data_IF_218784342162
#
_entry.id   IF_218784342162
#
_cell.length_a   1.000
_cell.length_b   1.000
_cell.length_c   1.000
_cell.angle_alpha   90.00
_cell.angle_beta   90.00
_cell.angle_gamma   90.00
#
_symmetry.space_group_name_H-M   'P 1'
#
loop_
_entity.id
_entity.type
_entity.pdbx_description
1 polymer ?
#
# COMPACT_ATOMS: atom_id res chain seq x y z
N UNK A 1 18.57 -12.12 -23.26
CA UNK A 1 17.45 -12.12 -23.65
C UNK A 1 17.41 -10.91 -22.53
N UNK A 2 16.00 -9.95 -23.10
CA UNK A 2 16.00 -8.97 -21.59
C UNK A 2 14.84 -9.97 -20.78
N UNK A 3 15.49 -9.72 -19.26
CA UNK A 3 14.41 -10.75 -18.39
C UNK A 3 13.41 -9.23 -17.94
N UNK A 4 12.41 -9.99 -17.86
CA UNK A 4 10.90 -8.52 -17.88
C UNK A 4 11.20 -9.22 -16.26
N UNK A 5 10.35 -7.57 -15.70
CA UNK A 5 9.87 -7.55 -14.71
C UNK A 5 8.52 -7.47 -14.17
N UNK A 6 7.76 -7.12 -13.72
CA UNK A 6 6.57 -7.36 -13.29
C UNK A 6 6.57 -6.24 -11.76
N UNK A 7 5.34 -5.77 -11.68
CA UNK A 7 5.11 -5.15 -10.54
C UNK A 7 3.46 -4.81 -10.45
N UNK A 8 2.76 -5.21 -8.99
CA UNK A 8 1.20 -4.96 -9.24
C UNK A 8 1.74 -4.75 -7.82
N UNK A 9 0.31 -3.94 -7.72
CA UNK A 9 0.12 -2.73 -6.39
C UNK A 9 -1.11 -2.89 -6.25
N UNK A 10 -2.10 -3.83 -5.47
CA UNK A 10 -3.37 -4.05 -4.56
C UNK A 10 -3.53 -3.20 -3.57
N UNK A 11 -4.50 -2.36 -3.86
CA UNK A 11 -4.49 -1.31 -3.01
C UNK A 11 -6.45 -0.95 -2.09
N UNK A 12 -6.21 -1.33 -0.96
CA UNK A 12 -7.09 -1.04 -0.93
C UNK A 12 -7.56 0.28 0.16
N UNK A 13 -8.28 1.09 -0.09
CA UNK A 13 -8.59 2.49 0.23
C UNK A 13 -10.00 2.48 1.31
N UNK A 14 -9.48 2.76 2.85
CA UNK A 14 -11.11 3.61 3.10
C UNK A 14 -11.21 4.68 4.06
N UNK A 15 -12.12 5.74 4.09
CA UNK A 15 -12.05 6.99 4.85
C UNK A 15 -13.37 6.35 5.39
N UNK A 16 -13.41 7.11 6.65
CA UNK A 16 -14.63 7.27 7.60
C UNK A 16 -14.78 8.71 7.75
N UNK A 17 -15.27 9.60 7.59
CA UNK A 17 -14.90 11.13 7.43
C UNK A 17 -15.39 11.28 8.98
N UNK A 18 -14.24 12.27 9.30
CA UNK A 18 -14.15 12.52 10.90
C UNK A 18 -13.46 11.59 11.58
N UNK A 19 -13.25 10.60 11.36
CA UNK A 19 -12.67 9.09 12.27
C UNK A 19 -11.36 8.63 12.08
N UNK A 20 -11.51 8.28 10.50
CA UNK A 20 -9.90 7.85 10.52
C UNK A 20 -9.74 7.42 8.71
N UNK A 21 -8.54 7.32 8.38
CA UNK A 21 -7.97 6.92 6.80
C UNK A 21 -7.33 6.00 7.09
N UNK A 22 -7.25 4.75 6.12
CA UNK A 22 -6.87 3.49 6.46
C UNK A 22 -6.46 3.00 4.63
N UNK A 23 -5.18 2.77 4.68
CA UNK A 23 -4.66 2.32 3.05
C UNK A 23 -3.87 0.69 3.52
N UNK A 24 -4.34 -0.35 2.98
CA UNK A 24 -4.12 -1.53 2.90
C UNK A 24 -3.19 -1.78 1.63
N UNK A 25 -2.27 -1.88 1.51
CA UNK A 25 -0.81 -1.91 -0.03
C UNK A 25 -0.88 -3.54 0.26
N UNK A 26 -0.76 -4.40 -1.04
CA UNK A 26 -0.07 -5.45 -1.44
C UNK A 26 0.48 -5.36 -2.18
N UNK A 27 2.02 -5.02 -2.49
CA UNK A 27 3.25 -5.17 -3.40
C UNK A 27 3.70 -6.16 -3.52
N UNK A 28 3.69 -7.03 -5.35
CA UNK A 28 4.25 -7.96 -5.24
C UNK A 28 4.97 -7.67 -6.89
N UNK A 29 6.62 -7.86 -6.70
CA UNK A 29 7.24 -7.77 -7.71
C UNK A 29 8.18 -9.16 -8.36
N UNK A 30 7.97 -9.15 -9.51
CA UNK A 30 7.91 -10.73 -9.81
C UNK A 30 8.89 -10.69 -11.10
N UNK A 31 10.19 -11.64 -11.45
CA UNK A 31 10.70 -11.78 -12.33
C UNK A 31 10.33 -12.66 -13.37
N UNK A 32 10.69 -12.88 -15.00
CA UNK A 32 9.90 -14.07 -15.50
C UNK A 32 10.65 -15.24 -15.69
N UNK A 33 11.42 -15.64 -14.71
CA UNK A 33 12.45 -16.95 -14.69
C UNK A 33 12.62 -17.36 -12.86
N UNK A 34 12.10 -17.03 -12.32
CA UNK A 34 12.72 -17.62 -11.11
C UNK A 34 11.80 -18.23 -10.40
N UNK A 35 10.38 -18.29 -10.60
CA UNK A 35 9.53 -19.24 -10.22
C UNK A 35 9.21 -18.66 -8.43
N UNK A 36 9.55 -17.15 -8.49
CA UNK A 36 8.83 -16.48 -6.83
C UNK A 36 8.78 -15.18 -7.20
N UNK A 37 7.50 -14.50 -6.03
CA UNK A 37 7.71 -13.25 -6.38
C UNK A 37 7.92 -12.87 -4.87
N UNK A 38 8.34 -11.74 -4.81
CA UNK A 38 8.25 -10.75 -3.65
C UNK A 38 7.15 -10.04 -3.04
N UNK A 39 6.27 -10.40 -2.67
CA UNK A 39 5.04 -9.80 -2.00
C UNK A 39 5.63 -9.13 -0.44
N UNK A 40 4.97 -8.14 -0.62
CA UNK A 40 4.92 -6.72 1.32
C UNK A 40 3.16 -6.47 0.90
N UNK A 41 2.85 -6.86 2.02
CA UNK A 41 1.67 -6.36 2.53
C UNK A 41 1.67 -5.29 3.93
N UNK A 42 1.12 -4.14 3.76
CA UNK A 42 1.21 -3.15 4.58
C UNK A 42 -0.36 -2.20 4.58
N UNK A 43 -0.44 -2.19 6.00
CA UNK A 43 -0.96 -1.62 6.80
C UNK A 43 -0.79 -0.04 6.83
N UNK A 44 -1.71 1.17 6.85
CA UNK A 44 -1.20 2.52 6.82
C UNK A 44 -2.27 2.79 7.25
N UNK A 45 -2.84 3.68 8.73
CA UNK A 45 -3.51 4.14 9.14
C UNK A 45 -3.55 5.26 10.33
N UNK A 46 -4.51 6.17 10.29
CA UNK A 46 -4.24 7.49 11.03
C UNK A 46 -5.84 8.03 11.68
N UNK A 47 -5.87 8.13 12.58
CA UNK A 47 -7.09 8.63 13.18
C UNK A 47 -7.09 10.23 12.37
N UNK A 48 -8.53 10.85 12.23
CA UNK A 48 -8.79 12.18 11.13
C UNK A 48 -8.21 13.13 11.85
N UNK A 49 -7.97 13.31 13.32
CA UNK A 49 -7.53 14.03 13.99
C UNK A 49 -6.08 14.11 13.93
N UNK A 50 -5.44 13.56 13.62
CA UNK A 50 -3.96 13.63 13.89
C UNK A 50 -3.71 14.08 12.19
N UNK A 51 -4.54 14.00 11.25
CA UNK A 51 -4.67 14.67 9.87
C UNK A 51 -4.89 15.53 9.80
N UNK A 52 -5.52 16.51 10.51
CA UNK A 52 -5.99 18.23 10.76
C UNK A 52 -5.01 19.15 9.90
N UNK A 53 -3.42 18.57 9.81
CA UNK A 53 -2.83 19.43 8.94
C UNK A 53 -2.64 19.04 7.48
N UNK A 54 -3.48 18.15 7.00
CA UNK A 54 -3.21 17.61 5.80
C UNK A 54 -4.64 18.49 4.62
N UNK A 55 -4.38 18.98 3.83
CA UNK A 55 -5.26 19.08 3.02
C UNK A 55 -5.86 18.42 2.94
N UNK A 56 -7.44 18.80 3.15
CA UNK A 56 -8.59 17.90 3.12
C UNK A 56 -9.29 17.21 1.68
N UNK A 57 -8.66 17.62 0.83
CA UNK A 57 -8.98 17.70 -0.38
C UNK A 57 -7.43 16.60 -1.28
N UNK A 58 -6.76 16.59 -0.57
CA UNK A 58 -5.43 15.58 -0.52
C UNK A 58 -5.85 14.36 0.06
N UNK A 59 -6.88 14.28 1.02
CA UNK A 59 -7.23 13.05 1.70
C UNK A 59 -8.15 12.57 1.01
N UNK A 60 -9.00 12.96 -0.15
CA UNK A 60 -9.72 11.84 -1.12
C UNK A 60 -8.98 11.37 -1.77
N UNK A 61 -8.21 12.00 -2.65
CA UNK A 61 -7.20 10.71 -3.63
C UNK A 61 -5.95 10.10 -2.46
N UNK A 62 -6.34 8.85 -3.10
CA UNK A 62 -5.74 7.83 -2.29
C UNK A 62 -4.02 7.79 -2.41
N UNK A 63 -3.73 8.19 -3.89
CA UNK A 63 -2.46 8.25 -4.24
C UNK A 63 -1.81 9.61 -3.29
N UNK A 64 -2.82 10.77 -3.06
CA UNK A 64 -1.61 11.78 -2.29
C UNK A 64 -1.91 11.65 -0.62
N UNK A 65 -3.19 10.65 0.05
CA UNK A 65 -3.24 10.22 0.84
C UNK A 65 -2.34 9.68 2.27
N UNK A 66 -1.68 8.48 0.78
CA UNK A 66 -1.10 7.25 1.79
C UNK A 66 0.24 7.87 2.36
N UNK A 67 0.84 8.71 1.85
CA UNK A 67 2.43 9.66 2.50
C UNK A 67 1.86 9.91 3.88
N UNK A 68 1.08 10.19 4.16
CA UNK A 68 0.74 10.87 5.18
C UNK A 68 0.09 9.74 6.50
N UNK A 69 -0.12 8.76 5.94
CA UNK A 69 -0.82 7.74 6.64
C UNK A 69 0.56 6.91 7.61
N UNK A 70 0.47 6.56 8.88
CA UNK A 70 2.18 5.75 9.63
C UNK A 70 1.76 4.48 9.09
N UNK A 71 2.96 3.41 9.25
CA UNK A 71 2.77 2.40 8.64
C UNK A 71 2.36 1.55 10.08
N UNK A 72 1.29 0.86 10.29
CA UNK A 72 0.92 0.24 11.73
C UNK A 72 1.20 -1.16 11.50
N UNK A 73 1.43 -1.61 10.43
CA UNK A 73 1.70 -3.39 10.30
C UNK A 73 2.47 -3.41 8.79
N UNK A 74 3.38 -4.41 8.91
CA UNK A 74 3.76 -4.51 7.65
C UNK A 74 4.58 -6.22 7.74
N UNK A 75 4.48 -6.84 6.70
CA UNK A 75 4.63 -8.04 6.06
C UNK A 75 5.30 -8.12 5.17
N UNK A 76 6.82 -9.15 5.19
CA UNK A 76 7.15 -9.20 3.15
C UNK A 76 7.86 -10.81 3.75
N UNK A 77 7.05 -11.09 2.27
CA UNK A 77 7.61 -12.46 2.14
C UNK A 77 8.13 -13.41 0.70
N UNK A 78 8.03 -13.96 0.51
CA UNK A 78 8.96 -14.69 -1.19
C UNK A 78 7.66 -15.67 -0.96
N UNK A 79 7.07 -15.48 -2.03
CA UNK A 79 5.64 -16.79 -2.04
C UNK A 79 6.42 -17.22 -3.70
N UNK A 80 6.46 -18.61 -3.60
CA UNK A 80 6.72 -19.73 -5.05
C UNK A 80 5.51 -19.33 -5.57
N UNK A 81 5.74 -19.47 -7.00
CA UNK A 81 4.49 -19.89 -8.06
C UNK A 81 4.69 -21.46 -8.41
N UNK A 82 3.65 -22.33 -7.31
CA UNK A 82 3.30 -23.59 -7.99
C UNK A 82 2.49 -23.67 -9.09
#
# INVERSE_FOLDING_TARGET
MREGYFFVLLRFYMRVDGVLLRCCDTRIVGDDNSGKVIREWQLREAKYENLRHVDPEALLDVDRAWMHLPIVEEQIDCVSVD
#
